data_IF_774121195856
#
_entry.id   IF_774121195856
#
_cell.length_a   1.000
_cell.length_b   1.000
_cell.length_c   1.000
_cell.angle_alpha   90.00
_cell.angle_beta   90.00
_cell.angle_gamma   90.00
#
_symmetry.space_group_name_H-M   'P 1'
#
loop_
_entity.id
_entity.type
_entity.pdbx_description
1 polymer ?
#
# COMPACT_ATOMS: atom_id res chain seq x y z
N UNK A 1 9.55 34.40 -28.49
CA UNK A 1 10.93 35.38 -29.22
C UNK A 1 11.96 34.83 -29.68
N UNK A 2 12.11 34.42 -30.59
CA UNK A 2 13.60 33.74 -31.56
C UNK A 2 14.74 33.99 -30.67
N UNK A 3 15.13 33.65 -29.95
CA UNK A 3 16.64 34.37 -29.36
C UNK A 3 17.82 33.42 -30.03
N UNK A 4 18.36 33.84 -31.37
CA UNK A 4 19.16 33.37 -32.07
C UNK A 4 20.70 33.38 -30.72
N UNK A 5 21.10 31.82 -30.29
CA UNK A 5 22.02 32.33 -29.29
C UNK A 5 23.58 31.53 -30.29
N UNK A 6 24.92 32.84 -30.50
CA UNK A 6 25.67 32.13 -31.08
C UNK A 6 27.43 33.05 -30.83
N UNK A 7 28.35 32.93 -31.29
CA UNK A 7 29.62 33.26 -30.47
C UNK A 7 28.98 34.69 -30.04
N UNK A 8 30.03 35.22 -28.93
CA UNK A 8 29.92 36.26 -28.55
C UNK A 8 28.44 36.84 -27.56
N UNK A 9 27.45 35.87 -27.70
CA UNK A 9 26.03 35.52 -26.54
C UNK A 9 26.72 36.01 -25.18
N UNK A 10 26.36 36.22 -24.41
CA UNK A 10 26.23 36.32 -23.15
C UNK A 10 24.97 36.55 -22.21
N UNK A 11 25.07 36.09 -20.99
CA UNK A 11 24.06 35.97 -20.23
C UNK A 11 23.37 34.70 -19.95
N UNK A 12 22.45 34.76 -19.19
CA UNK A 12 21.53 33.77 -18.45
C UNK A 12 20.91 32.78 -19.41
N UNK A 13 20.73 33.18 -20.66
CA UNK A 13 20.73 31.85 -21.88
C UNK A 13 21.60 30.95 -22.18
N UNK A 14 23.11 31.83 -21.79
CA UNK A 14 24.23 30.77 -22.61
C UNK A 14 24.36 30.01 -21.32
N UNK A 15 24.15 30.35 -20.23
CA UNK A 15 24.63 29.69 -18.84
C UNK A 15 23.61 28.47 -19.28
N UNK A 16 22.08 28.68 -19.44
CA UNK A 16 21.72 27.42 -19.70
C UNK A 16 21.83 26.68 -20.43
N UNK A 17 22.21 27.06 -22.08
CA UNK A 17 23.35 26.41 -22.79
C UNK A 17 24.57 25.57 -22.65
N UNK A 18 24.95 26.30 -21.72
CA UNK A 18 26.50 25.61 -21.30
C UNK A 18 25.69 24.16 -20.35
N UNK A 19 24.94 24.47 -19.44
CA UNK A 19 24.13 23.16 -18.59
C UNK A 19 23.95 22.45 -19.15
N UNK A 20 23.35 22.96 -20.38
CA UNK A 20 22.14 21.98 -21.21
C UNK A 20 23.45 21.12 -22.10
N UNK A 21 24.22 21.55 -22.75
CA UNK A 21 25.41 20.39 -23.78
C UNK A 21 26.48 20.12 -22.64
N UNK A 22 26.57 20.16 -21.34
CA UNK A 22 27.29 19.89 -20.35
C UNK A 22 26.77 18.26 -20.21
N UNK A 23 25.38 18.65 -19.26
CA UNK A 23 24.43 17.05 -19.59
C UNK A 23 24.25 16.19 -20.95
N UNK A 24 24.37 16.89 -21.84
CA UNK A 24 24.07 16.26 -22.95
C UNK A 24 25.40 15.07 -23.46
N UNK A 25 26.56 15.59 -22.69
CA UNK A 25 27.75 14.90 -23.43
C UNK A 25 28.84 16.26 -23.78
N UNK A 26 28.56 17.38 -23.98
CA UNK A 26 29.40 17.81 -25.45
C UNK A 26 30.18 19.08 -23.94
N UNK A 27 31.34 18.77 -23.27
CA UNK A 27 31.59 20.02 -22.44
C UNK A 27 32.51 21.20 -23.14
N UNK A 28 31.81 21.88 -22.16
CA UNK A 28 32.10 23.46 -22.99
C UNK A 28 32.84 24.22 -21.54
N UNK A 29 33.39 23.34 -20.54
CA UNK A 29 34.31 23.69 -19.41
C UNK A 29 33.51 24.99 -18.54
N UNK A 30 34.02 25.64 -17.87
CA UNK A 30 33.13 26.42 -17.08
C UNK A 30 32.23 26.78 -17.20
N UNK A 31 31.25 26.96 -16.30
CA UNK A 31 30.03 27.32 -16.97
C UNK A 31 29.67 28.82 -17.05
N UNK A 32 30.10 29.92 -17.48
CA UNK A 32 30.41 31.30 -17.17
C UNK A 32 29.20 32.58 -17.68
N UNK A 33 28.43 32.07 -18.76
CA UNK A 33 27.54 32.71 -19.20
C UNK A 33 28.07 33.65 -20.77
N UNK A 34 29.22 33.10 -20.96
CA UNK A 34 29.82 33.51 -22.07
C UNK A 34 29.70 32.58 -22.98
N UNK A 35 29.09 32.96 -24.45
CA UNK A 35 29.26 31.66 -25.63
C UNK A 35 31.10 32.13 -26.57
N UNK A 36 31.51 31.51 -25.71
CA UNK A 36 33.28 31.74 -26.47
C UNK A 36 34.04 30.28 -27.49
N UNK A 37 34.72 30.36 -27.34
CA UNK A 37 35.30 29.36 -28.71
C UNK A 37 35.24 27.92 -28.00
N UNK A 38 35.00 27.31 -26.94
CA UNK A 38 34.49 26.18 -26.15
C UNK A 38 33.25 25.91 -26.33
N UNK A 39 32.31 26.68 -25.54
CA UNK A 39 31.27 26.86 -26.34
C UNK A 39 30.69 26.27 -27.89
N UNK A 40 31.18 27.42 -28.37
CA UNK A 40 31.07 27.22 -29.86
C UNK A 40 31.94 25.77 -30.70
N UNK A 41 32.58 25.27 -29.71
CA UNK A 41 33.64 23.70 -29.91
C UNK A 41 31.91 22.92 -29.74
N UNK A 42 31.43 22.90 -28.76
CA UNK A 42 30.69 21.95 -28.12
C UNK A 42 29.33 22.38 -28.87
N UNK A 43 28.66 23.34 -29.15
CA UNK A 43 27.78 23.62 -29.91
C UNK A 43 27.87 22.85 -31.57
N UNK A 44 28.96 23.14 -32.26
CA UNK A 44 29.20 22.80 -33.77
C UNK A 44 29.43 21.07 -33.53
N UNK A 45 30.02 20.25 -32.03
CA UNK A 45 30.01 18.99 -32.25
C UNK A 45 28.58 18.40 -31.73
N UNK A 46 28.02 19.39 -31.46
CA UNK A 46 26.37 18.67 -31.06
C UNK A 46 25.37 18.63 -32.44
N UNK A 47 26.34 19.51 -33.18
CA UNK A 47 24.94 19.96 -34.19
C UNK A 47 25.57 18.99 -35.11
N UNK A 48 26.42 18.61 -35.68
CA UNK A 48 27.12 17.15 -35.91
C UNK A 48 26.25 15.88 -35.81
N UNK A 49 26.72 15.74 -34.57
CA UNK A 49 26.25 14.27 -33.38
C UNK A 49 24.97 14.17 -34.03
N UNK A 50 23.90 15.35 -33.73
CA UNK A 50 22.28 15.15 -34.24
C UNK A 50 22.42 15.32 -35.32
N UNK A 51 23.03 15.06 -36.50
CA UNK A 51 22.84 15.89 -38.30
C UNK A 51 22.23 17.24 -38.47
N UNK A 52 22.19 17.72 -37.64
CA UNK A 52 21.84 19.54 -37.78
C UNK A 52 23.18 20.09 -38.88
N UNK A 53 23.07 20.92 -39.05
CA UNK A 53 23.75 22.19 -39.79
C UNK A 53 24.69 22.27 -38.89
N UNK A 54 25.62 22.13 -39.10
CA UNK A 54 26.88 22.66 -38.00
C UNK A 54 27.60 23.66 -38.31
N UNK A 55 27.14 24.86 -38.30
CA UNK A 55 27.12 26.02 -38.66
C UNK A 55 27.05 26.66 -36.81
N UNK A 56 27.35 25.97 -36.01
CA UNK A 56 27.71 27.19 -34.68
C UNK A 56 26.31 27.93 -34.02
N UNK A 57 25.11 27.91 -34.55
CA UNK A 57 24.13 28.67 -34.33
C UNK A 57 22.62 27.99 -33.50
N UNK A 58 22.74 28.43 -32.35
CA UNK A 58 21.54 27.76 -31.36
C UNK A 58 20.49 28.19 -31.98
N UNK A 59 19.82 27.77 -33.01
CA UNK A 59 18.41 28.10 -33.84
C UNK A 59 17.46 26.98 -33.04
N UNK A 60 16.14 27.18 -33.60
CA UNK A 60 15.34 26.57 -33.01
C UNK A 60 15.25 25.02 -32.85
N UNK A 61 15.63 24.72 -34.30
CA UNK A 61 15.88 23.22 -34.24
C UNK A 61 17.27 22.71 -33.21
N UNK A 62 18.48 23.40 -32.84
CA UNK A 62 19.11 22.71 -31.68
C UNK A 62 18.23 22.93 -30.63
N UNK A 63 17.88 24.35 -30.19
CA UNK A 63 17.32 24.50 -29.10
C UNK A 63 16.24 23.07 -28.91
N UNK A 64 15.48 22.88 -29.99
CA UNK A 64 14.72 21.67 -29.86
C UNK A 64 15.06 20.25 -29.46
N UNK A 65 16.25 20.01 -29.50
CA UNK A 65 17.15 19.20 -29.52
C UNK A 65 17.74 19.32 -27.88
N UNK A 66 18.43 20.52 -27.61
CA UNK A 66 18.83 20.46 -26.29
C UNK A 66 18.03 21.14 -25.19
N UNK A 67 16.37 21.42 -25.20
CA UNK A 67 15.84 21.11 -24.32
C UNK A 67 14.86 19.43 -24.13
N UNK A 68 15.55 18.91 -24.99
CA UNK A 68 15.36 17.01 -24.73
C UNK A 68 16.06 16.96 -23.79
N UNK A 69 16.11 15.71 -22.63
CA UNK A 69 17.07 15.25 -21.60
C UNK A 69 18.04 14.48 -22.42
N UNK A 70 19.01 14.39 -22.39
CA UNK A 70 20.20 13.21 -22.72
C UNK A 70 19.68 12.32 -22.03
N UNK A 71 19.52 10.80 -22.62
CA UNK A 71 19.02 10.41 -24.13
C UNK A 71 18.31 8.88 -23.34
N UNK A 72 17.22 9.54 -23.18
CA UNK A 72 16.01 8.50 -23.18
C UNK A 72 15.96 7.87 -24.68
N UNK A 73 16.38 8.30 -25.68
CA UNK A 73 16.41 7.63 -27.16
C UNK A 73 17.32 6.92 -27.23
N UNK A 74 18.06 6.76 -26.74
CA UNK A 74 19.70 5.80 -26.68
C UNK A 74 19.43 4.79 -25.46
N UNK A 75 19.02 4.76 -24.35
CA UNK A 75 18.32 4.05 -23.42
C UNK A 75 17.20 3.39 -23.95
N UNK A 76 16.07 3.53 -24.93
CA UNK A 76 15.37 2.88 -25.34
C UNK A 76 16.05 2.20 -26.71
N UNK A 77 16.63 2.71 -27.39
CA UNK A 77 17.85 1.86 -28.32
C UNK A 77 18.36 0.41 -27.77
N UNK A 78 19.07 1.03 -26.53
CA UNK A 78 19.69 -0.31 -25.71
C UNK A 78 18.85 -1.73 -25.77
N UNK A 79 17.67 -0.82 -25.33
CA UNK A 79 16.33 -2.31 -24.88
C UNK A 79 15.72 -2.86 -25.89
N UNK A 80 15.64 -2.59 -27.09
CA UNK A 80 15.12 -2.81 -27.79
C UNK A 80 16.25 -3.57 -28.76
N UNK A 81 17.47 -3.45 -28.30
CA UNK A 81 18.66 -4.19 -29.60
C UNK A 81 18.84 -5.67 -28.40
N UNK A 82 18.26 -6.94 -28.99
CA UNK A 82 18.32 -8.10 -28.97
C UNK A 82 19.75 -8.37 -28.82
N UNK A 83 20.54 -7.77 -29.34
CA UNK A 83 22.18 -8.06 -29.11
C UNK A 83 22.83 -7.80 -27.97
N UNK A 84 22.32 -6.83 -27.07
CA UNK A 84 22.22 -6.65 -25.59
C UNK A 84 22.61 -7.62 -25.06
N UNK A 85 22.91 -7.71 -23.88
CA UNK A 85 22.52 -8.81 -22.95
C UNK A 85 21.18 -8.29 -22.37
N UNK A 86 20.43 -9.66 -21.87
CA UNK A 86 19.57 -9.59 -20.99
C UNK A 86 19.66 -8.35 -19.59
N UNK A 87 20.78 -8.76 -18.97
CA UNK A 87 21.13 -7.99 -17.65
C UNK A 87 21.10 -6.22 -17.63
N UNK A 88 22.18 -5.96 -19.03
CA UNK A 88 22.30 -4.30 -19.37
C UNK A 88 20.60 -3.97 -20.18
N UNK A 89 19.85 -4.89 -20.22
CA UNK A 89 18.28 -4.71 -21.16
C UNK A 89 17.95 -3.97 -19.59
N UNK A 90 17.31 -5.22 -18.73
CA UNK A 90 17.00 -5.17 -17.42
C UNK A 90 17.23 -3.67 -16.65
N UNK A 91 18.57 -3.81 -16.47
CA UNK A 91 18.97 -2.21 -15.69
C UNK A 91 18.74 -0.91 -16.48
N UNK A 92 18.72 -0.95 -17.69
CA UNK A 92 18.16 0.13 -18.97
C UNK A 92 16.47 0.26 -18.58
N UNK A 93 15.99 -0.31 -18.43
CA UNK A 93 14.48 -0.72 -18.58
C UNK A 93 14.28 -0.05 -17.05
N UNK A 94 15.07 -0.58 -16.07
CA UNK A 94 15.09 -0.10 -14.64
C UNK A 94 15.40 1.58 -14.40
N UNK A 95 16.01 2.12 -14.65
CA UNK A 95 16.48 3.21 -15.09
C UNK A 95 15.29 3.93 -15.60
N UNK A 96 14.88 3.89 -16.84
CA UNK A 96 13.58 4.25 -17.75
C UNK A 96 12.15 4.15 -16.85
N UNK A 97 12.16 3.25 -15.84
CA UNK A 97 10.84 3.30 -14.74
C UNK A 97 11.23 4.14 -13.77
N UNK A 98 12.57 4.32 -13.60
CA UNK A 98 12.89 5.48 -12.62
C UNK A 98 13.08 6.95 -12.64
N UNK A 99 13.22 7.30 -13.51
CA UNK A 99 13.14 8.26 -14.52
C UNK A 99 11.57 9.08 -14.99
N UNK A 100 10.59 7.61 -14.61
CA UNK A 100 9.21 7.78 -14.87
C UNK A 100 9.24 8.38 -16.53
N UNK A 101 9.73 7.63 -17.59
CA UNK A 101 10.04 8.59 -18.85
C UNK A 101 8.61 7.90 -19.83
N UNK A 102 7.64 8.54 -19.97
CA UNK A 102 6.98 8.96 -20.61
C UNK A 102 6.86 7.87 -22.24
N UNK A 103 8.05 8.37 -23.14
CA UNK A 103 8.61 8.02 -24.34
C UNK A 103 9.17 6.85 -24.08
N UNK A 104 9.39 5.82 -23.17
CA UNK A 104 9.84 4.73 -23.72
C UNK A 104 8.32 3.82 -22.99
N UNK A 105 7.29 4.38 -22.75
CA UNK A 105 5.91 3.52 -22.42
C UNK A 105 5.65 2.27 -23.83
N UNK A 106 5.47 2.50 -24.89
CA UNK A 106 5.55 2.14 -26.27
C UNK A 106 6.60 1.16 -26.66
N UNK A 107 7.99 1.13 -26.29
CA UNK A 107 8.93 0.33 -26.56
C UNK A 107 8.68 -0.96 -25.17
N UNK A 108 8.78 -0.28 -23.92
CA UNK A 108 8.27 -1.46 -22.91
C UNK A 108 6.81 -2.11 -23.30
N UNK A 109 6.07 -1.32 -23.45
CA UNK A 109 4.48 -2.39 -23.97
C UNK A 109 5.28 -3.93 -25.08
N UNK A 110 6.05 -3.00 -26.12
CA UNK A 110 6.55 -4.15 -27.04
C UNK A 110 7.25 -4.93 -26.18
N UNK A 111 8.30 -4.96 -25.73
CA UNK A 111 9.07 -5.56 -24.72
C UNK A 111 8.34 -6.82 -23.58
N UNK A 112 7.40 -6.20 -22.94
CA UNK A 112 6.71 -7.08 -21.90
C UNK A 112 5.74 -7.88 -23.05
N UNK A 113 5.63 -8.05 -24.21
CA UNK A 113 5.25 -9.22 -24.90
C UNK A 113 6.14 -9.77 -26.21
N UNK A 114 7.66 -9.42 -26.32
CA UNK A 114 7.89 -9.85 -27.20
C UNK A 114 9.47 -10.21 -26.74
N UNK A 115 9.77 -9.68 -26.12
CA UNK A 115 11.40 -10.15 -25.10
C UNK A 115 11.51 -11.81 -24.81
N UNK A 116 12.07 -12.61 -24.91
CA UNK A 116 12.48 -14.03 -25.01
C UNK A 116 12.76 -13.98 -23.40
N UNK A 117 13.40 -13.05 -22.48
CA UNK A 117 13.98 -13.33 -21.44
C UNK A 117 12.65 -12.73 -20.44
N UNK A 118 12.19 -13.59 -19.34
CA UNK A 118 11.36 -13.62 -18.45
C UNK A 118 11.66 -12.33 -17.46
N UNK A 119 12.98 -12.12 -16.96
CA UNK A 119 13.40 -11.28 -16.16
C UNK A 119 13.11 -10.09 -16.72
N UNK A 120 13.46 -9.82 -18.13
CA UNK A 120 13.55 -8.67 -18.80
C UNK A 120 12.33 -8.29 -19.03
N UNK A 121 11.00 -9.17 -19.10
CA UNK A 121 9.60 -8.76 -19.07
C UNK A 121 9.32 -8.64 -17.94
N UNK A 122 9.68 -9.23 -16.81
CA UNK A 122 9.01 -8.28 -15.05
C UNK A 122 9.80 -7.22 -15.18
N UNK A 123 10.84 -6.68 -15.78
CA UNK A 123 11.00 -5.44 -15.35
C UNK A 123 10.46 -4.29 -16.07
N UNK A 124 10.34 -4.62 -17.59
CA UNK A 124 9.47 -3.88 -18.32
C UNK A 124 7.80 -3.26 -17.51
N UNK A 125 7.43 -4.62 -17.34
CA UNK A 125 6.26 -4.38 -16.41
C UNK A 125 6.26 -3.47 -15.00
N UNK A 126 7.56 -3.69 -14.55
CA UNK A 126 8.12 -2.75 -13.31
C UNK A 126 7.98 -1.67 -13.34
N UNK A 127 8.84 -1.32 -14.64
CA UNK A 127 9.18 -0.02 -15.39
C UNK A 127 7.34 0.83 -15.20
N UNK A 128 6.78 0.21 -16.35
CA UNK A 128 5.30 0.71 -16.44
C UNK A 128 4.91 1.45 -15.26
N UNK A 129 4.72 0.00 -14.37
CA UNK A 129 4.20 0.45 -13.20
C UNK A 129 4.88 1.52 -12.83
N UNK A 130 5.64 2.06 -12.25
CA UNK A 130 6.70 3.26 -12.05
C UNK A 130 6.26 4.61 -12.29
N UNK A 131 6.31 4.46 -14.05
CA UNK A 131 5.85 4.99 -14.71
C UNK A 131 4.42 5.81 -14.39
N UNK A 132 3.58 4.93 -14.14
CA UNK A 132 2.02 4.86 -13.68
C UNK A 132 0.95 4.80 -15.43
N UNK A 133 1.62 4.11 -16.02
CA UNK A 133 1.32 4.01 -17.16
C UNK A 133 0.01 3.30 -17.61
N UNK A 134 -1.00 4.31 -17.75
CA UNK A 134 -2.67 3.99 -18.29
C UNK A 134 -2.44 3.34 -19.38
N UNK A 135 -1.69 3.58 -20.52
CA UNK A 135 -1.64 2.82 -21.83
C UNK A 135 -1.27 1.63 -21.76
N UNK A 136 -0.57 0.70 -20.85
CA UNK A 136 -0.17 -0.57 -20.24
C UNK A 136 -1.26 -1.11 -19.79
N UNK A 137 -2.39 -0.52 -19.20
CA UNK A 137 -3.16 -1.14 -18.76
C UNK A 137 -4.12 -2.64 -19.20
N UNK A 138 -4.10 -2.63 -20.44
CA UNK A 138 -4.78 -3.26 -21.48
C UNK A 138 -3.80 -4.69 -22.03
N UNK A 139 -2.55 -4.48 -22.25
CA UNK A 139 -1.18 -4.94 -22.66
C UNK A 139 -1.36 -5.96 -21.46
N UNK A 140 -1.51 -5.34 -20.04
CA UNK A 140 -1.18 -5.84 -18.53
C UNK A 140 -2.24 -6.88 -18.25
N UNK A 141 -2.95 -6.65 -18.52
CA UNK A 141 -4.29 -7.17 -18.85
C UNK A 141 -4.35 -9.01 -19.51
N UNK A 142 -3.77 -8.42 -20.48
CA UNK A 142 -3.12 -10.02 -21.68
C UNK A 142 -2.50 -10.72 -20.82
N UNK A 143 -1.25 -9.97 -19.96
CA UNK A 143 -0.22 -10.52 -20.16
C UNK A 143 -0.36 -11.67 -18.66
N UNK A 144 -1.94 -11.52 -18.02
CA UNK A 144 -2.08 -12.28 -16.74
C UNK A 144 -1.97 -13.58 -17.16
N UNK A 145 -2.88 -14.15 -18.48
CA UNK A 145 -3.54 -14.97 -19.47
C UNK A 145 -2.68 -15.44 -20.48
N UNK A 146 -1.31 -14.83 -20.99
CA UNK A 146 -1.13 -15.40 -22.55
C UNK A 146 0.85 -15.30 -22.05
N UNK A 147 1.33 -14.99 -20.49
CA UNK A 147 2.51 -15.18 -20.59
C UNK A 147 2.84 -16.46 -19.92
N UNK A 148 4.09 -17.43 -20.59
CA UNK A 148 4.43 -18.46 -20.25
C UNK A 148 5.19 -18.63 -18.42
N UNK A 149 5.44 -17.72 -17.90
CA UNK A 149 6.03 -17.22 -16.57
C UNK A 149 5.22 -16.73 -15.78
N UNK A 150 5.39 -17.51 -14.54
CA UNK A 150 4.55 -17.04 -13.41
C UNK A 150 4.60 -15.75 -12.86
N UNK A 151 6.29 -15.54 -12.79
CA UNK A 151 6.85 -14.08 -12.19
C UNK A 151 6.19 -12.69 -12.97
N UNK A 152 6.48 -13.36 -14.35
CA UNK A 152 5.89 -12.34 -15.19
C UNK A 152 4.09 -12.02 -15.48
N UNK A 153 3.06 -13.03 -15.39
CA UNK A 153 2.07 -12.70 -14.66
C UNK A 153 1.86 -12.14 -13.49
N UNK A 154 2.14 -12.57 -12.35
CA UNK A 154 1.98 -11.79 -10.82
C UNK A 154 2.81 -10.71 -11.02
N UNK A 155 3.58 -10.20 -11.66
CA UNK A 155 4.44 -8.72 -11.76
C UNK A 155 2.71 -7.98 -12.80
N UNK A 156 2.54 -8.63 -13.20
CA UNK A 156 1.51 -7.92 -14.55
C UNK A 156 0.08 -7.61 -13.31
N UNK A 157 -0.33 -8.51 -12.64
CA UNK A 157 -1.21 -8.40 -11.21
C UNK A 157 -1.19 -6.95 -10.41
N UNK A 158 0.57 -7.49 -9.88
CA UNK A 158 0.74 -6.72 -8.50
C UNK A 158 0.77 -4.83 -9.21
N UNK A 159 1.11 -4.62 -10.36
CA UNK A 159 1.33 -3.49 -11.16
C UNK A 159 -0.29 -3.00 -11.47
N UNK A 160 -0.99 -4.12 -11.82
CA UNK A 160 -2.57 -3.64 -11.87
C UNK A 160 -2.56 -3.24 -10.63
N UNK A 161 -2.74 -3.26 -9.64
CA UNK A 161 -3.02 -3.30 -8.69
C UNK A 161 -2.11 -1.80 -7.83
N UNK A 162 -1.14 -1.76 -8.08
CA UNK A 162 -0.46 -0.39 -7.80
C UNK A 162 -0.49 0.90 -8.17
N UNK A 163 -1.13 0.95 -9.62
CA UNK A 163 -1.89 1.96 -10.44
C UNK A 163 -3.27 1.67 -10.37
N UNK A 164 -3.65 1.19 -9.52
CA UNK A 164 -5.51 1.51 -9.31
C UNK A 164 -6.15 1.40 -10.49
N UNK A 165 -5.87 0.05 -11.20
CA UNK A 165 -6.64 0.48 -12.21
C UNK A 165 -7.72 -0.66 -12.26
N UNK A 166 -9.03 0.30 -12.76
CA UNK A 166 -10.31 -0.39 -12.34
C UNK A 166 -10.83 -1.01 -13.78
N UNK A 167 -9.79 -0.89 -14.76
CA UNK A 167 -10.50 -1.98 -15.95
C UNK A 167 -9.89 -2.78 -15.66
N UNK A 168 -8.91 -2.99 -14.88
CA UNK A 168 -8.22 -4.58 -13.98
C UNK A 168 -9.20 -5.47 -13.08
N UNK A 169 -10.25 -4.65 -12.31
CA UNK A 169 -11.43 -5.41 -11.47
C UNK A 169 -11.91 -6.70 -12.11
N UNK A 170 -12.45 -6.19 -13.09
CA UNK A 170 -12.93 -7.73 -13.97
C UNK A 170 -12.00 -8.98 -14.12
N UNK A 171 -10.96 -8.73 -14.32
CA UNK A 171 -10.13 -9.70 -14.90
C UNK A 171 -9.75 -10.10 -13.38
N UNK A 172 -9.19 -9.56 -12.61
CA UNK A 172 -8.27 -10.14 -10.88
C UNK A 172 -9.90 -10.60 -10.20
N UNK A 173 -11.19 -10.48 -10.66
CA UNK A 173 -12.25 -11.20 -9.71
C UNK A 173 -12.20 -12.44 -10.54
N UNK A 174 -11.84 -12.41 -12.01
CA UNK A 174 -11.93 -14.18 -12.72
C UNK A 174 -10.71 -14.55 -12.03
N UNK A 175 -9.86 -13.99 -12.24
CA UNK A 175 -8.15 -15.14 -11.53
C UNK A 175 -8.61 -15.78 -10.10
N UNK A 176 -9.33 -14.77 -8.67
CA UNK A 176 -9.75 -15.07 -7.59
C UNK A 176 -11.17 -15.61 -7.39
N UNK A 177 -11.70 -16.26 -8.09
CA UNK A 177 -12.69 -17.40 -8.37
C UNK A 177 -12.55 -18.13 -9.46
N UNK A 178 -11.68 -18.65 -10.31
CA UNK A 178 -11.31 -19.33 -11.28
C UNK A 178 -10.12 -19.92 -11.02
N UNK A 179 -9.37 -19.32 -10.88
CA UNK A 179 -7.84 -19.66 -10.19
C UNK A 179 -7.09 -21.29 -9.30
N UNK A 180 -6.95 -22.25 -10.09
CA UNK A 180 -6.36 -23.07 -9.09
C UNK A 180 -5.13 -22.93 -8.00
N UNK A 181 -4.39 -22.34 -8.57
CA UNK A 181 -2.95 -21.58 -7.74
C UNK A 181 -3.88 -20.40 -6.49
N UNK A 182 -3.24 -20.96 -5.50
CA UNK A 182 -3.65 -20.45 -4.30
C UNK A 182 -2.76 -18.80 -3.97
N UNK A 183 -1.56 -18.63 -5.18
CA UNK A 183 -0.62 -17.71 -4.67
C UNK A 183 -1.35 -16.50 -6.29
N UNK A 184 -2.02 -16.72 -7.41
CA UNK A 184 -2.33 -16.12 -7.95
C UNK A 184 -3.58 -15.59 -7.30
N UNK A 185 -4.72 -16.21 -6.51
CA UNK A 185 -5.42 -15.96 -6.07
C UNK A 185 -5.29 -14.89 -5.24
N UNK A 186 -4.49 -15.22 -4.16
CA UNK A 186 -3.72 -14.06 -3.27
C UNK A 186 -2.94 -12.70 -3.78
N UNK A 187 -2.26 -12.85 -5.11
CA UNK A 187 -1.93 -11.71 -5.91
C UNK A 187 -3.24 -10.45 -6.39
N UNK A 188 -4.14 -11.87 -6.48
CA UNK A 188 -5.22 -10.77 -7.00
C UNK A 188 -5.86 -10.66 -6.17
N UNK A 189 -6.26 -10.88 -4.98
CA UNK A 189 -6.66 -10.50 -3.65
C UNK A 189 -6.17 -9.14 -3.24
N UNK A 190 -4.93 -9.02 -3.24
CA UNK A 190 -4.31 -7.93 -2.58
C UNK A 190 -4.47 -6.76 -3.90
N UNK A 191 -4.44 -7.01 -5.08
CA UNK A 191 -4.34 -5.76 -5.86
C UNK A 191 -5.79 -5.20 -6.17
N UNK A 192 -6.85 -6.35 -5.60
CA UNK A 192 -8.70 -5.61 -5.57
C UNK A 192 -8.68 -4.98 -4.44
N UNK A 193 -7.79 -5.04 -3.14
CA UNK A 193 -7.35 -4.46 -2.13
C UNK A 193 -6.94 -3.03 -2.01
N UNK A 194 -6.45 -2.51 -2.64
CA UNK A 194 -5.71 -1.72 -3.48
C UNK A 194 -5.98 -0.60 -4.30
N UNK A 195 -6.75 -1.25 -5.22
CA UNK A 195 -7.70 -0.83 -6.08
C UNK A 195 -8.97 0.08 -5.59
N UNK A 196 -9.58 -0.62 -4.39
CA UNK A 196 -11.10 -0.36 -3.76
C UNK A 196 -11.82 -0.23 -4.40
N UNK A 197 -12.21 -0.95 -5.06
CA UNK A 197 -13.35 -1.36 -6.01
C UNK A 197 -14.36 -1.93 -5.10
N UNK A 198 -15.51 -1.25 -5.45
CA UNK A 198 -17.04 -1.97 -4.59
C UNK A 198 -17.14 -3.10 -5.18
N UNK A 199 -17.24 -3.39 -6.53
CA UNK A 199 -17.16 -4.91 -7.07
C UNK A 199 -16.61 -6.16 -7.34
N UNK A 200 -15.79 -5.82 -6.33
CA UNK A 200 -14.46 -7.04 -5.94
C UNK A 200 -15.70 -7.32 -4.37
N UNK A 201 -16.61 -6.14 -3.91
CA UNK A 201 -16.68 -6.96 -2.35
C UNK A 201 -17.75 -7.99 -2.51
N UNK A 202 -18.93 -8.40 -3.34
CA UNK A 202 -19.34 -9.77 -3.53
C UNK A 202 -18.57 -10.64 -3.88
N UNK A 203 -18.01 -10.76 -4.87
CA UNK A 203 -16.52 -11.78 -5.18
C UNK A 203 -15.28 -12.04 -3.71
N UNK A 204 -15.24 -11.48 -3.46
CA UNK A 204 -14.40 -11.20 -1.50
C UNK A 204 -15.43 -11.91 -1.05
N UNK A 205 -16.73 -11.74 -0.50
CA UNK A 205 -17.37 -12.00 0.25
C UNK A 205 -17.32 -13.78 0.00
N UNK A 206 -17.81 -14.43 -1.15
CA UNK A 206 -17.55 -15.12 -1.07
C UNK A 206 -16.85 -16.38 -1.16
N UNK A 207 -15.87 -15.99 -1.38
CA UNK A 207 -14.37 -16.46 -0.71
C UNK A 207 -14.32 -16.84 0.66
N UNK A 208 -15.04 -15.71 1.58
CA UNK A 208 -14.88 -15.82 2.68
C UNK A 208 -15.57 -16.83 3.23
N UNK A 209 -16.75 -16.97 2.19
CA UNK A 209 -17.99 -18.15 3.07
C UNK A 209 -17.13 -19.40 2.21
N UNK A 210 -16.23 -19.69 1.41
CA UNK A 210 -16.15 -20.87 0.93
C UNK A 210 -14.84 -21.60 2.04
N UNK A 211 -15.68 -22.92 2.76
CA UNK A 211 -15.31 -23.51 3.04
C UNK A 211 -13.59 -24.06 2.94
N UNK A 212 -13.48 -24.87 1.81
CA UNK A 212 -12.20 -25.27 0.94
C UNK A 212 -11.58 -24.25 1.20
N UNK A 213 -11.31 -22.94 1.23
CA UNK A 213 -10.50 -21.72 1.12
C UNK A 213 -9.33 -21.94 1.97
N UNK A 214 -8.16 -21.88 1.82
CA UNK A 214 -6.92 -21.84 2.77
C UNK A 214 -7.11 -20.81 4.00
N UNK A 215 -6.88 -20.57 5.05
CA UNK A 215 -7.16 -19.55 6.11
C UNK A 215 -5.98 -18.37 5.55
N UNK A 216 -5.13 -18.39 4.65
CA UNK A 216 -4.20 -17.28 4.57
C UNK A 216 -4.90 -16.47 3.17
N UNK A 217 -5.81 -17.13 2.34
CA UNK A 217 -6.28 -16.62 1.29
C UNK A 217 -7.45 -15.39 1.95
N UNK A 218 -8.36 -16.21 2.59
CA UNK A 218 -9.30 -15.61 3.98
C UNK A 218 -8.97 -14.18 4.54
N UNK A 219 -7.53 -14.55 5.31
CA UNK A 219 -7.33 -13.59 6.13
C UNK A 219 -6.75 -12.13 4.40
N UNK A 220 -6.52 -12.52 3.75
CA UNK A 220 -6.18 -11.30 3.02
C UNK A 220 -7.22 -10.90 2.03
N UNK A 221 -8.39 -11.78 2.15
CA UNK A 221 -9.73 -10.98 1.38
C UNK A 221 -10.21 -10.40 2.28
N UNK A 222 -10.01 -10.56 3.83
CA UNK A 222 -10.42 -9.82 4.86
C UNK A 222 -9.88 -8.33 4.60
N UNK A 223 -8.38 -8.40 4.82
CA UNK A 223 -7.88 -7.10 4.76
C UNK A 223 -8.11 -6.27 3.37
N UNK A 224 -8.33 -7.21 2.37
CA UNK A 224 -8.66 -6.42 1.08
C UNK A 224 -10.16 -5.72 1.33
N UNK A 225 -11.40 -6.44 1.97
CA UNK A 225 -12.72 -5.80 2.58
C UNK A 225 -12.44 -4.31 3.14
N UNK A 226 -11.33 -4.42 4.12
CA UNK A 226 -11.12 -3.79 5.51
C UNK A 226 -10.46 -2.65 4.32
N UNK A 227 -9.63 -2.88 3.26
CA UNK A 227 -9.18 -1.47 2.27
C UNK A 227 -10.24 -0.54 1.57
N UNK A 228 -10.71 -1.66 1.27
CA UNK A 228 -12.46 -0.94 0.39
C UNK A 228 -12.95 0.04 0.58
N UNK A 229 -13.32 0.05 2.51
CA UNK A 229 -13.92 1.11 3.31
C UNK A 229 -15.48 1.10 2.77
N UNK A 230 -16.15 0.14 2.01
CA UNK A 230 -17.55 0.29 2.26
C UNK A 230 -18.48 0.13 2.50
N UNK A 231 -19.37 0.44 2.90
CA UNK A 231 -20.66 0.15 4.13
C UNK A 231 -20.76 -1.67 3.65
N UNK A 232 -20.51 -2.03 2.88
CA UNK A 232 -21.07 -3.37 2.29
C UNK A 232 -19.72 -4.09 2.79
N UNK A 233 -18.73 -3.76 2.88
CA UNK A 233 -17.25 -4.46 3.02
C UNK A 233 -17.21 -4.30 4.21
N UNK A 234 -17.84 -3.16 5.22
CA UNK A 234 -17.56 -2.86 6.60
C UNK A 234 -19.15 -4.02 7.49
N UNK A 235 -19.83 -3.82 6.72
CA UNK A 235 -21.34 -5.01 6.63
C UNK A 235 -20.67 -6.44 6.53
N UNK A 236 -19.85 -7.01 5.69
CA UNK A 236 -19.45 -8.06 5.53
C UNK A 236 -18.61 -8.77 6.74
N UNK A 237 -17.54 -7.50 6.76
CA UNK A 237 -16.78 -8.02 7.61
C UNK A 237 -17.24 -8.21 9.15
N UNK A 238 -18.20 -7.75 9.74
CA UNK A 238 -19.30 -7.29 10.77
C UNK A 238 -19.75 -9.09 11.00
N UNK A 239 -20.28 -9.11 9.68
CA UNK A 239 -21.30 -10.74 9.77
C UNK A 239 -19.52 -11.73 9.65
N UNK A 240 -18.34 -11.75 9.35
CA UNK A 240 -17.74 -12.60 9.73
C UNK A 240 -17.15 -12.67 11.24
N UNK A 241 -17.28 -11.57 12.06
CA UNK A 241 -17.30 -11.80 13.51
C UNK A 241 -18.02 -12.25 13.96
N UNK A 242 -19.27 -11.64 13.66
CA UNK A 242 -20.89 -12.62 14.20
C UNK A 242 -20.86 -14.08 14.52
N UNK A 243 -21.34 -14.51 15.38
CA UNK A 243 -21.64 -16.42 15.35
C UNK A 243 -22.54 -16.68 14.46
N UNK A 244 -23.74 -15.86 13.28
CA UNK A 244 -24.20 -16.16 12.94
C UNK A 244 -23.40 -16.95 11.10
N UNK A 245 -22.48 -17.78 11.31
CA UNK A 245 -22.26 -18.67 10.21
C UNK A 245 -22.33 -20.04 10.67
N UNK A 246 -22.84 -20.59 10.44
CA UNK A 246 -23.51 -22.10 10.94
C UNK A 246 -23.24 -23.00 9.83
N UNK A 247 -21.67 -22.33 9.25
CA UNK A 247 -21.09 -23.13 7.99
C UNK A 247 -19.71 -23.29 8.04
N UNK A 248 -18.58 -22.38 9.33
CA UNK A 248 -17.44 -22.53 9.21
C UNK A 248 -16.92 -22.66 10.95
N UNK A 249 -17.05 -24.19 11.18
CA UNK A 249 -17.29 -24.87 12.39
C UNK A 249 -16.31 -24.64 13.18
N UNK A 250 -16.88 -24.17 14.48
CA UNK A 250 -16.02 -24.75 15.75
C UNK A 250 -14.26 -25.47 15.51
N UNK A 251 -13.37 -25.20 15.52
CA UNK A 251 -11.82 -25.74 15.24
C UNK A 251 -11.01 -24.14 15.22
N UNK A 252 -10.38 -24.23 16.22
CA UNK A 252 -9.38 -22.94 16.47
C UNK A 252 -8.84 -22.27 15.43
N UNK A 253 -9.05 -22.99 14.78
CA UNK A 253 -7.95 -22.46 12.78
C UNK A 253 -8.89 -21.24 12.90
N UNK A 254 -10.72 -21.07 13.25
CA UNK A 254 -11.20 -20.51 12.96
C UNK A 254 -11.38 -18.86 13.06
N UNK A 255 -9.93 -18.73 14.68
CA UNK A 255 -10.26 -18.09 15.73
C UNK A 255 -9.28 -16.84 14.82
N UNK A 256 -8.17 -17.36 14.58
CA UNK A 256 -7.48 -16.54 13.66
C UNK A 256 -8.30 -15.58 12.52
N UNK A 257 -8.84 -16.38 11.63
CA UNK A 257 -9.52 -15.37 10.93
C UNK A 257 -10.60 -14.45 11.78
N UNK A 258 -11.16 -14.61 12.28
CA UNK A 258 -11.96 -13.46 13.05
C UNK A 258 -11.25 -12.69 13.83
N UNK A 259 -10.08 -12.78 14.13
CA UNK A 259 -9.43 -11.84 14.98
C UNK A 259 -8.66 -11.14 13.75
N UNK A 260 -8.69 -11.79 12.61
CA UNK A 260 -7.62 -11.00 11.86
C UNK A 260 -9.28 -9.45 10.85
N UNK A 261 -10.50 -10.11 11.32
CA UNK A 261 -11.33 -9.01 10.97
C UNK A 261 -12.02 -8.32 11.91
N UNK A 262 -11.40 -8.88 13.25
CA UNK A 262 -11.89 -7.64 14.16
C UNK A 262 -10.48 -6.91 14.32
N UNK A 263 -9.01 -7.29 13.90
CA UNK A 263 -8.14 -5.66 13.79
C UNK A 263 -8.42 -5.20 12.42
N UNK A 264 -9.04 -6.06 11.48
CA UNK A 264 -9.68 -4.73 10.30
C UNK A 264 -10.42 -3.86 10.59
N UNK A 265 -11.46 -4.47 11.90
CA UNK A 265 -12.42 -3.31 12.23
C UNK A 265 -11.86 -2.73 12.56
N UNK A 266 -11.23 -2.45 13.49
CA UNK A 266 -10.25 -1.62 14.21
C UNK A 266 -9.40 -0.63 13.60
N UNK A 267 -9.02 -1.15 13.03
CA UNK A 267 -8.45 0.09 11.61
C UNK A 267 -9.33 0.61 10.69
N UNK A 268 -10.50 0.30 10.74
CA UNK A 268 -11.29 0.99 9.77
C UNK A 268 -11.86 2.35 10.88
N UNK A 269 -11.94 3.65 10.53
CA UNK A 269 -12.38 4.64 11.26
C UNK A 269 -13.74 5.14 11.14
N UNK A 270 -14.74 4.00 11.25
CA UNK A 270 -16.47 4.14 11.17
C UNK A 270 -16.79 3.08 12.69
N UNK A 271 -18.31 4.50 12.90
CA UNK A 271 -19.14 4.16 13.88
C UNK A 271 -19.45 2.78 13.84
N UNK A 272 -19.91 2.41 12.89
CA UNK A 272 -20.59 0.74 12.44
C UNK A 272 -19.49 0.04 12.90
N UNK A 273 -18.29 0.08 12.55
CA UNK A 273 -17.02 -1.06 12.54
C UNK A 273 -16.63 -1.01 14.62
N UNK A 274 -16.91 0.24 15.52
CA UNK A 274 -16.65 0.38 16.20
C UNK A 274 -18.33 -0.27 17.38
N UNK A 275 -19.28 -0.11 16.97
CA UNK A 275 -20.46 -0.38 17.63
C UNK A 275 -20.61 -1.90 17.30
N UNK A 276 -20.11 -2.52 16.16
CA UNK A 276 -19.62 -4.04 16.23
C UNK A 276 -18.76 -4.85 17.10
N UNK A 277 -17.58 -4.20 17.55
CA UNK A 277 -16.83 -4.53 18.48
C UNK A 277 -17.50 -4.19 19.21
N UNK A 278 -17.62 -2.99 19.71
CA UNK A 278 -18.74 -3.36 21.09
C UNK A 278 -19.81 -4.14 21.58
N UNK A 279 -20.47 -4.54 20.29
CA UNK A 279 -21.75 -5.95 20.14
C UNK A 279 -21.19 -7.24 20.61
N UNK A 280 -20.01 -7.28 20.27
CA UNK A 280 -18.45 -8.44 20.27
C UNK A 280 -18.45 -8.53 21.67
N UNK A 281 -17.68 -7.69 22.39
CA UNK A 281 -17.23 -7.60 24.08
C UNK A 281 -18.51 -7.76 24.80
N UNK A 282 -19.83 -7.39 24.36
CA UNK A 282 -21.01 -7.29 25.16
C UNK A 282 -22.07 -8.95 24.81
N UNK A 283 -21.24 -9.32 24.63
CA UNK A 283 -21.71 -10.58 23.56
C UNK A 283 -21.08 -12.21 25.05
N UNK A 284 -21.64 -12.08 26.28
CA UNK A 284 -20.87 -13.39 27.06
C UNK A 284 -21.64 -14.76 26.68
N UNK A 285 -21.91 -15.10 25.65
CA UNK A 285 -21.68 -16.71 24.87
C UNK A 285 -21.12 -16.43 24.23
N UNK A 286 -19.89 -15.55 23.65
CA UNK A 286 -18.86 -15.36 22.39
C UNK A 286 -17.69 -16.24 22.77
N UNK A 287 -16.96 -16.82 21.68
CA UNK A 287 -15.24 -17.49 22.74
C UNK A 287 -14.70 -16.36 23.23
N UNK A 288 -13.76 -16.54 23.97
CA UNK A 288 -13.09 -15.49 25.03
C UNK A 288 -11.74 -14.86 24.24
N UNK A 289 -10.96 -15.97 23.33
CA UNK A 289 -10.39 -14.96 22.23
C UNK A 289 -10.72 -14.04 21.57
N UNK A 290 -12.32 -14.41 20.66
CA UNK A 290 -12.75 -13.05 19.92
C UNK A 290 -12.88 -12.06 20.81
N UNK A 291 -13.44 -12.09 22.24
CA UNK A 291 -14.15 -11.18 23.02
C UNK A 291 -12.97 -10.36 23.32
N UNK A 292 -11.44 -11.15 24.20
CA UNK A 292 -10.61 -10.63 24.63
C UNK A 292 -9.75 -9.33 23.16
N UNK A 293 -10.30 -10.15 21.69
CA UNK A 293 -9.19 -9.23 20.89
C UNK A 293 -10.22 -7.57 20.92
N UNK A 294 -11.34 -8.14 20.64
CA UNK A 294 -12.00 -6.44 19.96
C UNK A 294 -12.13 -5.82 21.24
N UNK A 295 -11.72 -6.29 22.72
CA UNK A 295 -11.47 -5.46 24.03
C UNK A 295 -10.09 -4.76 23.92
N UNK A 296 -8.87 -5.41 23.45
CA UNK A 296 -7.32 -5.20 22.93
C UNK A 296 -8.16 -4.06 21.80
N UNK A 297 -8.43 -3.85 21.03
CA UNK A 297 -8.64 -3.61 19.30
C UNK A 297 -9.37 -1.98 19.82
N UNK A 298 -10.33 -2.22 20.97
CA UNK A 298 -11.43 -1.01 21.46
C UNK A 298 -10.16 0.27 22.48
N UNK A 299 -9.41 -0.38 23.04
CA UNK A 299 -8.33 0.00 23.93
C UNK A 299 -7.33 0.86 22.89
N UNK A 300 -6.77 0.08 21.66
CA UNK A 300 -6.03 0.47 21.22
C UNK A 300 -6.17 1.67 20.37
N UNK A 301 -7.44 1.20 19.50
CA UNK A 301 -8.09 2.44 19.03
C UNK A 301 -8.42 4.01 20.00
N UNK A 302 -8.56 3.53 21.02
CA UNK A 302 -8.77 4.82 22.38
C UNK A 302 -10.58 4.92 21.80
N UNK A 303 -11.15 3.96 21.84
CA UNK A 303 -12.89 3.89 21.63
C UNK A 303 -13.32 4.59 22.67
N UNK A 304 -14.04 6.05 22.40
CA UNK A 304 -14.69 6.54 24.07
C UNK A 304 -16.24 5.90 24.07
N UNK A 305 -16.63 5.11 23.06
CA UNK A 305 -18.12 4.69 23.07
C UNK A 305 -18.01 3.10 23.41
N UNK A 306 -16.97 2.89 23.61
CA UNK A 306 -16.43 1.15 24.10
C UNK A 306 -16.40 1.88 25.72
N UNK A 307 -16.21 3.19 26.81
CA UNK A 307 -15.98 3.13 27.80
C UNK A 307 -16.83 2.33 28.51
N UNK A 308 -18.53 3.11 28.38
CA UNK A 308 -19.17 2.22 29.37
C UNK A 308 -20.18 1.08 29.07
N UNK A 309 -19.98 0.36 28.09
CA UNK A 309 -19.76 -1.43 27.57
C UNK A 309 -18.54 -2.00 28.43
N UNK A 310 -16.61 -1.21 28.56
CA UNK A 310 -16.00 -2.20 28.75
C UNK A 310 -16.45 -1.94 30.66
N UNK A 311 -16.74 -0.61 31.11
CA UNK A 311 -17.32 -0.58 33.03
C UNK A 311 -18.59 -1.91 32.67
N UNK A 312 -19.41 -1.82 32.35
CA UNK A 312 -20.48 -3.28 32.63
C UNK A 312 -19.97 -4.33 32.47
N UNK A 313 -18.66 -4.60 31.38
CA UNK A 313 -18.29 -5.77 31.50
C UNK A 313 -17.26 -6.35 32.91
N UNK A 314 -16.10 -5.29 33.52
CA UNK A 314 -15.61 -5.35 34.75
C UNK A 314 -16.57 -5.77 36.09
N UNK A 315 -17.41 -5.52 35.91
CA UNK A 315 -18.73 -5.58 36.92
C UNK A 315 -19.40 -6.85 36.77
N UNK A 316 -20.12 -7.30 35.62
CA UNK A 316 -20.68 -8.25 35.13
C UNK A 316 -20.04 -9.80 34.53
N UNK A 317 -18.97 -9.37 34.13
CA UNK A 317 -18.10 -10.92 33.00
C UNK A 317 -17.75 -11.74 34.58
N UNK A 318 -17.69 -12.65 34.53
CA UNK A 318 -18.15 -14.26 35.23
C UNK A 318 -16.59 -14.50 34.82
N UNK A 319 -15.79 -13.88 33.99
CA UNK A 319 -13.97 -14.63 33.35
C UNK A 319 -13.28 -13.10 34.00
N UNK A 320 -12.29 -13.82 34.73
CA UNK A 320 -11.25 -12.76 35.01
C UNK A 320 -10.18 -11.80 34.51
N UNK A 321 -9.97 -12.74 33.44
CA UNK A 321 -9.18 -12.74 31.95
C UNK A 321 -9.62 -11.52 31.25
N UNK A 322 -11.01 -11.71 30.86
CA UNK A 322 -11.98 -10.65 30.45
C UNK A 322 -11.85 -9.59 31.35
N UNK A 323 -12.15 -9.48 32.31
CA UNK A 323 -12.85 -8.27 33.16
C UNK A 323 -10.91 -7.46 33.44
N UNK A 324 -9.79 -8.08 33.57
CA UNK A 324 -8.33 -7.96 33.30
C UNK A 324 -8.10 -6.71 32.02
N UNK A 325 -8.54 -7.50 31.02
CA UNK A 325 -8.49 -7.05 29.83
C UNK A 325 -9.39 -5.86 29.59
N UNK A 326 -10.78 -5.87 29.75
CA UNK A 326 -11.26 -4.59 29.88
C UNK A 326 -10.87 -3.08 30.88
N UNK A 327 -9.88 -3.79 31.93
CA UNK A 327 -9.44 -2.70 32.88
C UNK A 327 -8.57 -2.20 31.94
N UNK A 328 -7.63 -2.94 31.33
CA UNK A 328 -6.55 -2.44 30.94
C UNK A 328 -6.87 -1.54 29.66
N UNK A 329 -7.45 -1.91 28.69
CA UNK A 329 -8.62 -0.92 27.35
C UNK A 329 -8.75 -0.02 28.26
N UNK A 330 -9.75 0.60 29.27
CA UNK A 330 -9.96 1.23 29.89
C UNK A 330 -8.92 2.51 30.61
N UNK A 331 -7.61 1.56 30.85
CA UNK A 331 -6.38 2.01 30.98
C UNK A 331 -5.92 3.19 29.81
N UNK A 332 -5.76 2.57 28.88
CA UNK A 332 -5.69 3.01 27.33
C UNK A 332 -6.22 3.76 26.60
N UNK A 333 -7.05 3.82 27.20
CA UNK A 333 -8.42 4.54 26.81
C UNK A 333 -8.22 6.31 27.11
N UNK A 334 -7.56 5.96 28.69
CA UNK A 334 -7.61 7.22 29.57
C UNK A 334 -8.48 7.86 30.28
N UNK A 335 -9.98 6.35 30.37
CA UNK A 335 -11.37 7.13 30.84
C UNK A 335 -11.12 7.15 32.50
N UNK A 336 -11.38 8.86 32.58
CA UNK A 336 -12.03 9.23 33.73
C UNK A 336 -13.05 8.50 34.75
N UNK A 337 -13.77 8.48 33.40
CA UNK A 337 -15.25 7.81 33.82
C UNK A 337 -15.26 6.25 34.68
N UNK A 338 -14.18 5.78 34.26
CA UNK A 338 -13.67 4.28 34.50
C UNK A 338 -13.02 4.43 36.06
N UNK A 339 -12.62 5.61 36.55
CA UNK A 339 -11.75 5.99 37.55
C UNK A 339 -12.57 5.62 38.83
N UNK A 340 -14.17 5.30 39.36
CA UNK A 340 -14.29 5.32 40.37
C UNK A 340 -14.91 3.72 40.73
N UNK A 341 -15.11 2.99 39.32
CA UNK A 341 -15.56 1.53 39.29
C UNK A 341 -14.09 0.80 39.54
N UNK A 342 -12.93 1.65 39.15
CA UNK A 342 -11.62 1.14 39.18
C UNK A 342 -10.95 1.27 40.47
N UNK A 343 -11.15 1.87 41.38
CA UNK A 343 -11.37 1.99 42.82
C UNK A 343 -11.82 1.40 43.43
N UNK A 344 -13.01 1.43 43.38
CA UNK A 344 -13.53 -0.22 43.79
C UNK A 344 -13.33 -1.19 43.75
N UNK A 345 -12.83 -1.95 42.16
CA UNK A 345 -12.51 -3.09 42.21
C UNK A 345 -11.14 -2.85 43.09
N UNK A 346 -9.93 -2.34 43.28
CA UNK A 346 -9.06 -2.46 43.67
C UNK A 346 -8.80 -2.17 45.74
N UNK A 347 -10.02 -1.93 46.07
CA UNK A 347 -10.26 -2.00 47.53
C UNK A 347 -11.18 -3.26 47.50
N UNK A 348 -12.12 -4.04 46.87
CA UNK A 348 -12.26 -5.33 47.10
C UNK A 348 -11.62 -6.22 47.38
N UNK A 349 -11.01 -6.83 48.76
CA UNK A 349 -10.44 -8.30 48.66
C UNK A 349 -10.77 -9.07 48.35
N UNK A 350 -11.89 -9.76 48.12
CA UNK A 350 -12.58 -11.01 47.31
C UNK A 350 -12.69 -11.12 46.12
N UNK A 351 -11.99 -9.64 45.35
CA UNK A 351 -11.78 -9.74 43.85
C UNK A 351 -10.67 -10.26 43.26
N UNK A 352 -10.33 -11.59 42.51
CA UNK A 352 -9.16 -11.48 41.54
C UNK A 352 -8.23 -10.81 41.63
N UNK A 353 -6.68 -11.17 42.17
CA UNK A 353 -5.49 -10.57 42.04
C UNK A 353 -5.35 -10.00 40.83
N UNK A 354 -5.33 -10.40 40.00
CA UNK A 354 -5.09 -10.12 38.45
C UNK A 354 -6.09 -9.11 37.95
N UNK A 355 -6.93 -9.18 38.40
CA UNK A 355 -8.06 -8.14 38.18
C UNK A 355 -7.53 -6.91 38.79
N UNK A 356 -6.82 -7.04 40.52
CA UNK A 356 -6.89 -6.00 41.04
C UNK A 356 -5.88 -4.86 40.57
N UNK A 357 -4.72 -6.00 39.98
CA UNK A 357 -3.62 -5.62 39.67
C UNK A 357 -3.80 -4.68 38.05
N UNK A 358 -4.55 -5.03 37.32
CA UNK A 358 -4.87 -4.58 36.16
C UNK A 358 -5.51 -3.38 36.53
N UNK A 359 -6.25 -3.03 37.57
CA UNK A 359 -7.52 -2.24 37.77
C UNK A 359 -6.12 -0.86 38.90
N UNK A 360 -5.43 -1.14 39.57
CA UNK A 360 -3.97 -0.65 39.50
C UNK A 360 -2.94 0.00 38.28
N UNK A 361 -2.83 -0.75 37.92
CA UNK A 361 -1.98 -0.28 36.49
C UNK A 361 -3.14 0.85 35.28
N UNK A 362 -4.32 0.42 35.16
CA UNK A 362 -4.99 1.69 34.40
C UNK A 362 -5.37 2.46 35.49
N UNK A 363 -5.61 2.78 36.97
CA UNK A 363 -5.10 3.58 37.71
C UNK A 363 -3.89 5.20 37.43
N UNK A 364 -3.15 4.14 37.27
CA UNK A 364 -1.86 4.69 36.63
C UNK A 364 -1.55 5.38 35.22
N UNK A 365 -2.33 4.80 34.40
CA UNK A 365 -1.86 5.03 32.61
C UNK A 365 -3.12 6.01 32.72
N UNK A 366 -4.05 6.32 33.66
CA UNK A 366 -4.98 7.50 33.35
C UNK A 366 -4.43 8.20 34.48
N UNK A 367 -3.67 8.70 35.29
CA UNK A 367 -2.66 9.27 36.13
C UNK A 367 -3.54 10.08 36.89
N UNK A 368 -4.69 8.91 37.37
CA UNK A 368 -5.76 9.46 38.64
C UNK A 368 -4.90 9.66 40.10
N UNK A 369 -5.56 10.94 40.57
CA UNK A 369 -4.86 11.49 41.67
C UNK A 369 -5.71 11.36 42.80
N UNK A 370 -6.81 10.95 42.24
CA UNK A 370 -8.24 10.21 42.81
C UNK A 370 -7.85 8.91 43.85
N UNK A 371 -6.97 8.19 42.82
CA UNK A 371 -7.01 6.77 43.74
C UNK A 371 -5.77 6.76 44.25
N UNK A 372 -4.81 8.05 44.81
CA UNK A 372 -3.67 8.03 45.66
C UNK A 372 -4.10 7.54 47.33
N UNK A 373 -5.34 7.77 47.88
CA UNK A 373 -5.32 7.76 48.84
C UNK A 373 -5.89 5.88 49.06
N UNK A 374 -7.16 5.85 48.11
CA UNK A 374 -7.35 4.41 48.02
C UNK A 374 -6.15 3.31 48.07
N UNK A 375 -5.51 3.50 46.83
CA UNK A 375 -4.16 2.83 46.64
C UNK A 375 -2.80 2.89 47.88
N UNK A 376 -3.48 3.71 48.92
CA UNK A 376 -2.00 3.68 50.04
C UNK A 376 -2.83 2.55 50.90
N UNK A 377 -4.28 2.36 50.91
CA UNK A 377 -5.05 1.76 51.85
C UNK A 377 -4.65 0.11 52.21
N UNK A 378 -4.75 -0.19 50.64
CA UNK A 378 -4.89 -1.62 50.12
C UNK A 378 -3.05 -2.33 50.63
N UNK A 379 -1.91 -1.71 50.61
CA UNK A 379 -0.88 -2.44 51.22
C UNK A 379 -1.06 -2.01 52.87
#
# INVERSE_FOLDING_TARGET
MDTLIRIGSRGYQVIQLQEQLNNWGFPVGKVDGIFGPKTLAAVIRFQEYHNLKPDGIVGPETNKILLTPPNVQALINVIIDTGTSSDIRSSVIYALGDIKSKEAVQPLINIITTDRDSDVRSRAIDALGRIESKEAVQPLINIITTDRDSDVRSSAIEVLGRIESKEAVQPLINIITTDRDSFFRFIAIEALGRIKSKEAVQPLINIIKDTDTDSSVLILAIYALGNIESKEAIQALINVVQPLINIITNTGEHIHVRKSAIEVLGNIESKEAVQALINIITNTGEHIHVRSSAIVVLGRIESKEAVQPLINIIDTDTNSDIRSIAIDALGNIQSKEAVPPLIKIVTDTDTDTDVRSSAIDALGNIQSKEAVLPLIKIV
#
